data_IF_621731168260
#
_entry.id   IF_621731168260
#
_cell.length_a   1.000
_cell.length_b   1.000
_cell.length_c   1.000
_cell.angle_alpha   90.00
_cell.angle_beta   90.00
_cell.angle_gamma   90.00
#
_symmetry.space_group_name_H-M   'P 1'
#
loop_
_entity.id
_entity.type
_entity.pdbx_description
1 polymer ?
#
# COMPACT_ATOMS: atom_id res chain seq x y z
N UNK A 1 34.10 39.91 -3.62
CA UNK A 1 33.99 38.94 -3.88
C UNK A 1 33.91 37.88 -2.88
N UNK A 2 33.42 38.13 -1.39
CA UNK A 2 33.16 37.67 -0.45
C UNK A 2 31.69 36.52 -1.03
N UNK A 3 31.05 37.00 -1.63
CA UNK A 3 29.59 37.00 -1.89
C UNK A 3 29.31 35.49 -2.71
N UNK A 4 30.33 35.65 -3.43
CA UNK A 4 29.90 34.39 -4.71
C UNK A 4 30.61 32.77 -3.61
N UNK A 5 31.42 33.04 -2.89
CA UNK A 5 32.23 31.72 -2.33
C UNK A 5 31.30 31.38 -1.10
N UNK A 6 29.86 32.15 -0.96
CA UNK A 6 28.76 31.86 0.02
C UNK A 6 27.92 30.91 -0.79
N UNK A 7 27.52 31.10 -2.64
CA UNK A 7 26.70 30.48 -3.16
C UNK A 7 27.28 29.37 -3.43
N UNK A 8 28.81 29.42 -3.89
CA UNK A 8 29.29 28.06 -3.66
C UNK A 8 29.50 27.16 -2.67
N UNK A 9 29.08 27.17 -1.82
CA UNK A 9 29.34 26.57 -0.37
C UNK A 9 28.17 25.95 -0.11
N UNK A 10 26.41 26.72 -0.53
CA UNK A 10 24.85 26.36 -0.43
C UNK A 10 24.84 25.15 -1.67
N UNK A 11 25.96 25.16 -2.39
CA UNK A 11 25.57 24.50 -3.64
C UNK A 11 26.28 23.01 -3.40
N UNK A 12 27.36 23.08 -2.69
CA UNK A 12 28.35 21.91 -2.27
C UNK A 12 27.66 20.82 -1.14
N UNK A 13 26.50 21.28 -0.35
CA UNK A 13 25.92 20.52 1.11
C UNK A 13 24.95 20.11 0.19
N UNK A 14 24.43 19.48 -0.96
CA UNK A 14 23.69 18.99 -1.64
C UNK A 14 24.46 17.65 -2.09
N UNK A 15 25.40 17.54 -2.24
CA UNK A 15 26.25 16.36 -2.80
C UNK A 15 26.06 14.97 -1.68
N UNK A 16 25.13 14.98 -0.35
CA UNK A 16 25.48 13.83 0.41
C UNK A 16 24.76 12.84 -0.02
N UNK A 17 23.86 12.52 -0.60
CA UNK A 17 22.35 12.33 -0.90
C UNK A 17 23.20 11.32 -2.47
N UNK A 18 24.18 10.82 -2.22
CA UNK A 18 24.66 9.69 -3.37
C UNK A 18 25.36 8.65 -2.41
N UNK A 19 24.36 7.49 -2.04
CA UNK A 19 24.97 6.39 -1.47
C UNK A 19 23.77 5.22 -1.01
N UNK A 20 22.74 5.44 -1.95
CA UNK A 20 22.02 3.68 -1.67
C UNK A 20 20.46 4.26 -3.01
N UNK A 21 21.27 3.32 -4.47
CA UNK A 21 20.20 3.41 -5.38
C UNK A 21 19.14 3.20 -5.13
N UNK A 22 17.84 3.58 -4.58
CA UNK A 22 16.75 2.77 -3.98
C UNK A 22 16.58 1.56 -4.60
N UNK A 23 16.23 0.86 -4.23
CA UNK A 23 15.80 -1.26 -4.70
C UNK A 23 14.27 -0.77 -5.22
N UNK A 24 14.17 -1.48 -5.94
CA UNK A 24 12.86 -1.71 -6.76
C UNK A 24 11.78 -2.20 -5.39
N UNK A 25 12.01 -2.45 -4.64
CA UNK A 25 11.48 -2.46 -2.84
C UNK A 25 11.08 -1.24 -1.96
N UNK A 26 12.62 -0.35 -1.84
CA UNK A 26 12.46 0.69 -1.45
C UNK A 26 11.18 1.70 -2.42
N UNK A 27 11.01 1.60 -3.51
CA UNK A 27 10.31 2.43 -4.26
C UNK A 27 8.77 2.04 -4.17
N UNK A 28 8.38 0.76 -3.78
CA UNK A 28 7.50 -0.26 -3.45
C UNK A 28 7.08 0.40 -1.78
N UNK A 29 7.84 0.49 -1.04
CA UNK A 29 7.58 0.87 0.38
C UNK A 29 7.09 2.46 0.65
N UNK A 30 8.15 3.56 -0.12
CA UNK A 30 7.89 5.04 -0.11
C UNK A 30 6.07 5.14 -0.56
N UNK A 31 6.05 3.84 -1.46
CA UNK A 31 4.16 4.48 -1.90
C UNK A 31 3.50 3.77 -0.47
N UNK A 32 3.66 2.73 -0.30
CA UNK A 32 2.64 1.81 0.12
C UNK A 32 2.40 2.16 2.16
N UNK A 33 4.19 2.93 2.41
CA UNK A 33 3.93 3.44 3.98
C UNK A 33 3.56 4.78 3.85
N UNK A 34 3.68 5.58 2.56
CA UNK A 34 3.04 7.04 2.55
C UNK A 34 1.57 7.04 2.58
N UNK A 35 1.08 6.16 1.97
CA UNK A 35 -0.02 5.44 2.03
C UNK A 35 -0.97 5.14 2.85
N UNK A 36 -0.06 4.23 4.11
CA UNK A 36 -0.54 3.49 5.52
C UNK A 36 -0.31 4.61 6.34
N UNK A 37 0.78 5.72 6.74
CA UNK A 37 0.48 7.12 7.43
C UNK A 37 -0.35 7.95 6.57
N UNK A 38 -0.71 8.21 5.58
CA UNK A 38 -1.85 9.26 5.18
C UNK A 38 -3.38 8.77 5.84
N UNK A 39 -3.24 7.54 5.77
CA UNK A 39 -4.52 6.87 6.29
C UNK A 39 -5.01 7.19 7.64
N UNK A 40 -3.75 6.55 8.46
CA UNK A 40 -3.95 6.61 10.00
C UNK A 40 -3.70 7.80 10.10
N UNK A 41 -3.20 9.06 10.05
CA UNK A 41 -3.54 10.44 9.83
C UNK A 41 -4.90 11.19 9.52
N UNK A 42 -5.15 10.56 8.35
CA UNK A 42 -6.69 11.07 7.86
C UNK A 42 -7.78 10.19 9.07
N UNK A 43 -7.52 9.38 9.54
CA UNK A 43 -7.95 8.50 10.49
C UNK A 43 -8.11 9.26 11.48
N UNK A 44 -6.71 9.95 12.26
CA UNK A 44 -6.73 10.47 13.72
C UNK A 44 -7.20 11.98 13.27
N UNK A 45 -7.29 12.78 12.41
CA UNK A 45 -8.20 13.87 12.13
C UNK A 45 -9.23 13.87 12.04
N UNK A 46 -10.21 12.74 11.46
CA UNK A 46 -11.40 13.05 10.75
C UNK A 46 -12.51 12.23 12.56
N UNK A 47 -11.43 11.54 13.22
CA UNK A 47 -11.95 11.19 15.07
C UNK A 47 -11.72 12.68 15.93
N UNK A 48 -11.10 13.62 15.65
CA UNK A 48 -10.61 14.97 16.19
C UNK A 48 -9.02 14.78 17.43
N UNK A 49 -8.67 13.28 17.24
CA UNK A 49 -7.24 13.40 17.74
C UNK A 49 -6.21 14.08 17.69
N UNK A 50 -6.33 14.49 16.28
CA UNK A 50 -5.09 15.89 15.98
C UNK A 50 -5.72 16.90 14.90
N UNK A 51 -5.23 18.00 15.41
CA UNK A 51 -5.87 18.98 15.41
C UNK A 51 -5.11 19.78 13.46
N UNK A 52 -5.84 20.02 12.93
CA UNK A 52 -5.55 20.97 11.30
C UNK A 52 -4.55 21.04 11.22
N UNK A 53 -3.58 21.76 12.01
CA UNK A 53 -2.22 22.26 11.82
C UNK A 53 -1.74 21.23 12.03
N UNK A 54 -1.42 20.42 12.99
CA UNK A 54 -0.48 19.06 12.84
C UNK A 54 -1.14 18.16 11.75
N UNK A 55 -1.88 17.72 11.43
CA UNK A 55 -2.34 16.96 10.49
C UNK A 55 -1.96 17.46 9.19
N UNK A 56 -2.25 18.77 8.73
CA UNK A 56 -1.38 19.82 7.44
C UNK A 56 -0.04 19.57 7.46
N UNK A 57 0.54 19.23 8.71
CA UNK A 57 2.16 19.17 8.77
C UNK A 57 2.70 17.89 8.29
N UNK A 58 1.83 16.97 8.97
CA UNK A 58 1.88 15.50 9.00
C UNK A 58 1.93 15.28 7.70
N UNK A 59 0.95 15.47 6.86
CA UNK A 59 0.18 14.95 5.70
C UNK A 59 1.71 15.86 4.30
N UNK A 60 2.51 17.28 4.70
CA UNK A 60 2.85 17.59 4.13
C UNK A 60 4.60 16.66 3.94
N UNK A 61 4.56 16.74 5.51
CA UNK A 61 5.83 15.76 5.85
C UNK A 61 5.58 14.61 4.62
N UNK A 62 4.67 13.43 4.65
CA UNK A 62 4.40 12.31 3.95
C UNK A 62 4.56 12.93 2.21
N UNK A 63 3.90 13.82 2.02
CA UNK A 63 4.06 14.04 0.61
C UNK A 63 5.17 14.88 -0.03
N UNK A 64 6.25 15.42 0.69
CA UNK A 64 7.26 16.00 0.75
C UNK A 64 8.26 14.45 0.32
N UNK A 65 8.23 13.40 1.42
CA UNK A 65 8.90 12.44 1.32
C UNK A 65 8.81 11.28 0.28
N UNK A 66 7.06 11.13 -0.38
CA UNK A 66 7.06 10.56 -1.37
C UNK A 66 7.29 11.16 -2.65
N UNK A 67 7.35 12.68 -2.51
CA UNK A 67 8.11 13.23 -3.93
C UNK A 67 9.29 13.32 -4.12
N UNK A 68 10.28 13.50 -2.86
CA UNK A 68 11.63 13.24 -3.33
C UNK A 68 11.85 11.95 -4.11
N UNK A 69 11.74 10.39 -3.15
CA UNK A 69 11.74 9.35 -3.86
C UNK A 69 10.91 8.77 -4.74
N UNK A 70 9.86 9.76 -5.48
CA UNK A 70 9.88 9.64 -7.00
C UNK A 70 10.30 9.88 -7.64
N UNK A 71 11.04 10.86 -7.69
CA UNK A 71 12.18 11.37 -8.91
C UNK A 71 13.81 10.17 -9.02
N UNK A 72 13.72 9.63 -7.99
CA UNK A 72 14.48 8.24 -7.53
C UNK A 72 14.24 7.29 -8.08
N UNK A 73 13.23 6.98 -7.81
CA UNK A 73 12.37 5.65 -8.22
C UNK A 73 12.47 5.89 -9.76
N UNK A 74 11.70 6.68 -10.24
CA UNK A 74 11.89 7.29 -12.27
C UNK A 74 13.15 6.63 -12.82
N UNK A 75 13.99 7.00 -11.87
CA UNK A 75 15.33 6.51 -12.67
C UNK A 75 16.03 5.45 -12.39
N UNK A 76 15.61 4.27 -11.60
CA UNK A 76 16.16 3.04 -10.85
C UNK A 76 15.00 1.84 -11.21
N UNK A 77 13.58 1.98 -11.16
CA UNK A 77 12.86 1.19 -11.62
C UNK A 77 12.95 0.13 -12.85
N UNK A 78 12.84 -1.14 -12.28
CA UNK A 78 12.91 -2.00 -13.26
C UNK A 78 11.23 -2.66 -13.60
N UNK A 79 11.55 -2.76 -15.22
CA UNK A 79 9.91 -2.99 -16.04
C UNK A 79 9.13 -4.22 -15.22
N UNK A 80 9.48 -5.06 -14.12
CA UNK A 80 9.14 -6.21 -13.50
C UNK A 80 8.31 -5.42 -12.24
N UNK A 81 8.57 -4.48 -11.73
CA UNK A 81 8.69 -3.83 -10.43
C UNK A 81 7.23 -2.58 -10.86
N UNK A 82 7.09 -1.75 -11.91
CA UNK A 82 6.30 -0.87 -12.64
C UNK A 82 4.62 -0.99 -11.88
N UNK A 83 4.50 -2.61 -12.17
CA UNK A 83 3.02 -2.36 -11.92
C UNK A 83 2.57 -2.51 -10.43
N UNK A 84 3.41 -2.70 -9.30
CA UNK A 84 3.31 -2.69 -8.25
C UNK A 84 3.47 -1.40 -7.26
N UNK A 85 4.12 -0.56 -8.07
CA UNK A 85 4.73 0.92 -7.84
C UNK A 85 3.62 1.64 -7.91
N UNK A 86 3.07 1.31 -9.16
CA UNK A 86 2.56 2.01 -10.03
C UNK A 86 0.80 1.87 -8.72
N UNK A 87 0.49 0.40 -8.68
CA UNK A 87 -0.45 0.30 -7.92
C UNK A 87 -0.57 1.22 -6.05
N UNK A 88 0.29 0.96 -5.94
CA UNK A 88 0.53 2.05 -4.65
C UNK A 88 0.15 3.82 -4.59
N UNK A 89 1.32 4.14 -5.48
CA UNK A 89 1.00 5.19 -6.15
C UNK A 89 -0.36 6.04 -6.23
N UNK A 90 -1.51 4.39 -7.32
CA UNK A 90 -2.70 5.70 -7.40
C UNK A 90 -3.32 5.01 -5.95
N UNK A 91 -3.17 4.36 -5.14
CA UNK A 91 -4.00 4.39 -3.82
C UNK A 91 -3.33 5.15 -3.23
N UNK A 92 -2.33 6.16 -3.06
CA UNK A 92 -1.52 7.05 -2.40
C UNK A 92 -2.42 8.25 -3.00
N UNK A 93 -2.17 8.67 -4.51
CA UNK A 93 -2.74 9.54 -5.07
C UNK A 93 -4.03 10.14 -4.92
N UNK A 94 -4.74 8.74 -5.17
CA UNK A 94 -6.15 8.51 -4.15
C UNK A 94 -6.75 9.41 -3.43
N UNK A 95 -5.73 8.81 -2.17
CA UNK A 95 -6.05 9.36 -1.03
C UNK A 95 -6.25 11.00 -0.83
N UNK A 96 -4.63 11.01 -1.32
CA UNK A 96 -3.75 12.40 -1.26
C UNK A 96 -4.81 13.63 -2.01
N UNK A 97 -5.30 13.28 -3.05
CA UNK A 97 -6.10 14.49 -3.75
C UNK A 97 -7.65 14.69 -2.92
N UNK A 98 -8.28 13.57 -2.05
CA UNK A 98 -8.70 14.31 -1.25
C UNK A 98 -8.69 15.24 -0.21
N UNK A 99 -7.03 15.35 0.07
CA UNK A 99 -6.84 16.06 1.08
C UNK A 99 -6.81 17.72 0.83
N UNK A 100 -7.24 18.69 0.85
CA UNK A 100 -6.76 19.91 0.62
C UNK A 100 -6.10 20.80 1.58
N UNK A 101 -5.09 20.75 1.87
CA UNK A 101 -4.35 21.20 2.62
C UNK A 101 -4.32 22.55 2.84
N UNK A 102 -5.21 23.56 2.00
CA UNK A 102 -5.05 25.00 1.98
C UNK A 102 -6.96 25.08 3.14
N UNK A 103 -7.67 24.36 2.99
CA UNK A 103 -9.02 23.87 3.40
C UNK A 103 -9.22 23.48 4.77
N UNK A 104 -8.04 22.41 5.07
CA UNK A 104 -7.79 22.26 6.49
C UNK A 104 -7.11 23.29 7.38
N UNK A 105 -5.69 23.47 6.63
CA UNK A 105 -5.10 24.87 7.78
C UNK A 105 -6.75 25.89 7.91
N UNK A 106 -6.90 26.26 6.97
CA UNK A 106 -8.22 27.35 6.89
C UNK A 106 -9.41 27.36 7.79
N UNK A 107 -9.30 25.25 8.26
CA UNK A 107 -10.79 25.04 8.82
C UNK A 107 -12.03 24.68 8.31
N UNK A 108 -11.74 25.04 6.76
CA UNK A 108 -13.35 24.25 5.91
C UNK A 108 -13.10 23.61 5.74
N UNK A 109 -12.18 22.57 5.55
CA UNK A 109 -12.15 21.03 5.05
C UNK A 109 -11.68 20.55 7.01
N UNK A 110 -13.25 19.93 7.63
CA UNK A 110 -12.91 19.18 8.88
C UNK A 110 -12.91 17.72 8.64
N UNK A 111 -13.53 17.08 7.63
CA UNK A 111 -13.57 15.54 7.30
C UNK A 111 -12.48 15.79 6.43
N UNK A 112 -11.75 14.39 6.10
CA UNK A 112 -11.66 13.96 4.52
C UNK A 112 -12.18 12.25 4.69
N UNK A 113 -13.37 12.35 3.25
CA UNK A 113 -13.74 11.18 3.23
C UNK A 113 -13.13 10.31 2.26
N UNK A 114 -12.72 9.28 3.16
CA UNK A 114 -11.78 8.02 2.07
C UNK A 114 -12.75 6.95 2.84
N UNK A 115 -12.30 6.02 1.93
CA UNK A 115 -13.23 4.59 1.76
C UNK A 115 -12.21 3.56 1.75
N UNK A 116 -11.57 2.86 1.90
CA UNK A 116 -10.58 1.76 1.64
C UNK A 116 -11.35 0.83 0.31
N UNK A 117 -10.38 1.30 -0.92
CA UNK A 117 -10.76 0.15 -1.78
C UNK A 117 -10.85 -0.89 -1.82
N UNK A 118 -12.10 -1.52 -1.93
CA UNK A 118 -12.09 -3.12 -1.73
C UNK A 118 -11.82 -3.62 -3.20
N UNK A 119 -11.06 -4.95 -2.94
CA UNK A 119 -10.97 -5.83 -3.90
C UNK A 119 -11.44 -7.36 -3.29
N UNK A 120 -12.29 -8.41 -4.83
CA UNK A 120 -12.36 -9.53 -4.39
C UNK A 120 -11.71 -10.19 -4.87
N UNK A 121 -11.04 -11.47 -4.00
CA UNK A 121 -10.22 -12.50 -4.15
C UNK A 121 -10.62 -13.68 -3.81
N UNK A 122 -10.60 -14.61 -5.09
CA UNK A 122 -10.98 -15.92 -4.99
C UNK A 122 -9.58 -16.64 -4.59
N UNK A 123 -9.83 -17.38 -2.98
CA UNK A 123 -8.83 -17.83 -2.53
C UNK A 123 -9.75 -19.65 -2.92
N UNK A 124 -8.43 -20.16 -3.06
CA UNK A 124 -8.76 -21.60 -3.02
C UNK A 124 -8.30 -22.50 -1.84
N UNK A 125 -9.23 -22.62 -1.00
CA UNK A 125 -8.77 -23.36 0.02
C UNK A 125 -9.29 -24.93 0.15
N UNK A 126 -8.24 -25.63 0.06
CA UNK A 126 -8.15 -27.05 0.19
C UNK A 126 -8.63 -27.29 1.49
N UNK A 127 -10.12 -27.94 1.67
CA UNK A 127 -11.21 -28.52 2.42
C UNK A 127 -11.04 -29.94 2.78
N UNK A 128 -10.72 -30.49 3.77
CA UNK A 128 -10.39 -32.12 4.04
C UNK A 128 -12.17 -32.02 4.68
N UNK A 129 -13.09 -32.63 3.73
CA UNK A 129 -14.49 -33.45 4.24
C UNK A 129 -13.57 -35.14 4.65
N UNK A 130 -14.17 -34.92 6.12
CA UNK A 130 -14.58 -36.33 6.70
C UNK A 130 -15.54 -37.24 6.62
N UNK A 131 -15.59 -38.21 5.71
CA UNK A 131 -16.83 -38.41 4.91
C UNK A 131 -17.27 -39.02 6.21
N UNK A 132 -18.95 -38.79 6.40
CA UNK A 132 -19.51 -38.86 7.31
C UNK A 132 -20.63 -39.75 6.40
N UNK A 133 -20.12 -40.59 6.08
CA UNK A 133 -21.19 -41.75 5.19
C UNK A 133 -22.34 -41.26 4.98
N UNK A 134 -22.74 -41.69 3.44
CA UNK A 134 -24.04 -42.31 3.04
C UNK A 134 -24.13 -43.26 2.43
N UNK A 135 -24.07 -44.23 2.85
CA UNK A 135 -24.20 -45.78 1.43
C UNK A 135 -25.44 -45.57 1.10
N UNK A 136 -25.06 -45.22 -0.90
CA UNK A 136 -26.39 -45.27 -1.34
C UNK A 136 -25.72 -45.51 -2.88
N UNK A 137 -25.75 -46.95 -2.93
CA UNK A 137 -25.69 -47.52 -4.12
C UNK A 137 -24.96 -47.46 -5.50
N UNK A 138 -23.51 -47.75 -5.49
CA UNK A 138 -23.07 -48.14 -7.08
C UNK A 138 -21.65 -49.07 -6.40
N UNK A 139 -21.38 -50.09 -7.11
CA UNK A 139 -21.24 -51.27 -6.86
C UNK A 139 -19.49 -51.20 -7.03
N UNK A 140 -19.29 -52.31 -6.07
CA UNK A 140 -17.82 -53.14 -5.69
C UNK A 140 -16.66 -52.45 -7.03
N UNK A 141 -15.83 -51.61 -6.11
CA UNK A 141 -14.46 -51.76 -6.47
C UNK A 141 -13.50 -51.12 -5.23
N UNK A 142 -12.75 -51.98 -4.84
CA UNK A 142 -11.51 -51.17 -3.90
C UNK A 142 -12.04 -51.09 -2.19
N UNK A 143 -11.53 -51.84 -1.50
CA UNK A 143 -11.45 -51.60 -0.07
C UNK A 143 -9.42 -51.26 -0.09
N UNK A 144 -9.66 -49.69 -0.31
CA UNK A 144 -8.09 -49.66 0.73
C UNK A 144 -8.31 -47.78 1.10
N UNK A 145 -8.02 -47.42 1.89
CA UNK A 145 -7.72 -46.24 2.94
C UNK A 145 -9.18 -45.30 3.12
N UNK A 146 -8.90 -44.88 4.18
CA UNK A 146 -9.26 -43.81 5.01
C UNK A 146 -9.43 -42.71 3.56
N UNK A 147 -10.16 -42.24 2.44
CA UNK A 147 -9.86 -41.54 1.67
C UNK A 147 -10.46 -40.38 2.27
N UNK A 148 -9.35 -39.02 2.93
CA UNK A 148 -9.55 -37.86 2.62
C UNK A 148 -10.05 -37.32 1.15
N UNK A 149 -11.28 -36.77 1.30
CA UNK A 149 -11.66 -36.24 0.06
C UNK A 149 -11.22 -34.61 0.37
N UNK A 150 -10.00 -34.48 -0.19
CA UNK A 150 -9.59 -32.89 -0.78
C UNK A 150 -10.30 -32.39 -1.11
N UNK A 151 -11.05 -31.65 -1.09
CA UNK A 151 -11.81 -30.63 -2.31
C UNK A 151 -11.69 -29.17 -2.23
N UNK A 152 -11.10 -28.86 -3.35
CA UNK A 152 -11.03 -27.54 -4.03
C UNK A 152 -12.13 -26.79 -3.30
N UNK A 153 -12.43 -25.80 -2.54
CA UNK A 153 -13.34 -24.43 -2.79
C UNK A 153 -12.88 -23.62 -2.87
N UNK A 154 -13.59 -22.54 -3.49
CA UNK A 154 -13.05 -21.18 -4.05
C UNK A 154 -13.89 -20.20 -3.42
N UNK A 155 -13.55 -19.74 -2.22
CA UNK A 155 -13.82 -19.32 -1.30
C UNK A 155 -13.64 -17.17 -2.09
N UNK A 156 -14.95 -16.62 -2.09
CA UNK A 156 -14.73 -15.55 -2.56
C UNK A 156 -14.45 -14.43 -0.99
N UNK A 157 -13.23 -13.65 -1.14
CA UNK A 157 -12.81 -12.90 0.31
C UNK A 157 -12.99 -11.09 -0.13
N UNK A 158 -13.57 -10.52 0.09
CA UNK A 158 -13.08 -8.97 0.21
C UNK A 158 -11.72 -8.65 0.56
N UNK A 159 -10.87 -7.99 0.64
CA UNK A 159 -9.90 -7.37 0.73
C UNK A 159 -9.79 -6.14 0.34
N UNK A 160 -8.46 -5.34 1.08
CA UNK A 160 -8.00 -3.80 1.36
C UNK A 160 -7.63 -4.25 -0.19
N UNK A 161 -7.47 -3.03 -0.80
CA UNK A 161 -6.30 -3.13 -2.16
C UNK A 161 -4.52 -2.83 -1.68
N UNK A 162 -4.17 -2.31 -0.58
CA UNK A 162 -3.20 -2.63 -0.23
C UNK A 162 -3.24 -4.22 0.65
N UNK A 163 -3.84 -4.59 0.94
CA UNK A 163 -4.02 -6.30 1.17
C UNK A 163 -3.68 -6.65 -0.46
N UNK A 164 -4.78 -6.53 -1.25
CA UNK A 164 -4.07 -7.05 -2.51
C UNK A 164 -2.74 -6.98 -2.75
N UNK A 165 -2.53 -5.79 -2.85
CA UNK A 165 -1.20 -5.55 -3.64
C UNK A 165 0.13 -5.98 -2.78
N UNK A 166 -0.02 -6.04 -1.43
CA UNK A 166 0.95 -6.73 -0.70
C UNK A 166 1.51 -8.21 -0.77
N UNK A 167 0.49 -8.89 -1.43
CA UNK A 167 -0.10 -10.48 -1.88
C UNK A 167 0.56 -10.33 -2.88
N UNK A 168 0.46 -9.16 -4.15
CA UNK A 168 1.15 -9.85 -5.43
C UNK A 168 2.76 -9.43 -5.24
N UNK A 169 2.88 -8.21 -4.32
CA UNK A 169 4.14 -7.73 -4.76
C UNK A 169 5.43 -7.96 -3.67
N UNK A 170 5.09 -8.72 -2.52
CA UNK A 170 6.03 -9.18 -1.67
C UNK A 170 6.60 -10.71 -1.83
N UNK A 171 6.55 -11.10 -3.35
CA UNK A 171 6.95 -12.28 -3.64
C UNK A 171 8.04 -11.52 -4.58
#
# INVERSE_FOLDING_TARGET
MKKIFLLGMTLLSFNSFAGEFLSNQECISVYRDGYLELRDYTESFNEGRIDNWSYSTLVAGVSTEVSVHRLACLAVESPANTKCVEGYKEIYKGLRSKIKLGSIISGNQKKVGFTESMQTVIDTELVEKKDESVIGKISNFLKIGKGTVVEEVKKARDITLVEYLDQKCDQ
#
